data_IF_581863894739
#
_entry.id   IF_581863894739
#
_cell.length_a   1.000
_cell.length_b   1.000
_cell.length_c   1.000
_cell.angle_alpha   90.00
_cell.angle_beta   90.00
_cell.angle_gamma   90.00
#
_symmetry.space_group_name_H-M   'P 1'
#
loop_
_entity.id
_entity.type
_entity.pdbx_description
1 polymer ?
#
# COMPACT_ATOMS: atom_id res chain seq x y z
N UNK A 1 19.80 -40.93 -0.67
CA UNK A 1 18.59 -40.54 -1.39
C UNK A 1 17.94 -39.40 -0.42
N UNK A 2 17.90 -38.04 -0.85
CA UNK A 2 17.37 -37.34 0.26
C UNK A 2 15.39 -36.77 -0.34
N UNK A 3 14.81 -37.90 0.97
CA UNK A 3 13.29 -37.14 0.36
C UNK A 3 13.06 -36.43 2.15
N UNK A 4 13.40 -35.13 2.56
CA UNK A 4 12.86 -34.45 3.32
C UNK A 4 12.08 -34.08 3.06
N UNK A 5 10.69 -34.27 3.08
CA UNK A 5 9.34 -33.75 3.27
C UNK A 5 8.72 -33.70 5.10
N UNK A 6 9.59 -32.82 5.56
CA UNK A 6 9.72 -32.41 7.06
C UNK A 6 8.96 -30.55 6.56
N UNK A 7 7.31 -30.61 6.33
CA UNK A 7 6.96 -29.29 6.71
C UNK A 7 5.86 -29.71 7.83
N UNK A 8 5.45 -29.89 8.47
CA UNK A 8 4.23 -29.58 9.90
C UNK A 8 5.26 -28.84 10.94
N UNK A 9 5.21 -27.25 10.49
CA UNK A 9 5.32 -26.39 11.26
C UNK A 9 3.95 -25.85 11.36
N UNK A 10 3.03 -26.08 12.62
CA UNK A 10 1.60 -25.31 13.01
C UNK A 10 2.61 -24.64 14.31
N UNK A 11 2.53 -23.29 13.97
CA UNK A 11 2.08 -22.37 14.45
C UNK A 11 0.66 -22.03 14.28
N UNK A 12 -0.47 -22.66 15.27
CA UNK A 12 -1.48 -21.72 15.77
C UNK A 12 -1.60 -20.90 16.18
N UNK A 13 -1.21 -19.50 15.42
CA UNK A 13 -1.52 -18.51 15.67
C UNK A 13 -2.64 -18.04 15.05
N UNK A 14 -3.99 -17.88 15.87
CA UNK A 14 -5.29 -17.37 15.43
C UNK A 14 -4.98 -16.16 14.49
N UNK A 15 -5.68 -16.22 13.19
CA UNK A 15 -5.09 -14.82 12.36
C UNK A 15 -6.74 -14.71 11.98
N UNK A 16 -7.03 -13.35 13.16
CA UNK A 16 -8.38 -12.07 13.17
C UNK A 16 -7.95 -11.10 12.30
N UNK A 17 -8.72 -11.15 10.91
CA UNK A 17 -9.08 -10.19 9.97
C UNK A 17 -10.40 -9.42 10.18
N UNK A 18 -10.21 -8.08 10.07
CA UNK A 18 -11.47 -7.45 9.75
C UNK A 18 -11.76 -7.31 8.46
N UNK A 19 -12.56 -7.66 7.67
CA UNK A 19 -13.40 -7.68 6.36
C UNK A 19 -14.46 -7.00 6.40
N UNK A 20 -15.09 -6.49 5.57
CA UNK A 20 -16.64 -5.76 5.15
C UNK A 20 -17.25 -7.30 5.03
N UNK A 21 -18.30 -6.74 4.95
CA UNK A 21 -19.52 -7.57 5.23
C UNK A 21 -19.60 -8.89 3.31
N UNK A 22 -19.65 -7.96 2.75
CA UNK A 22 -19.37 -8.37 1.09
C UNK A 22 -18.54 -8.94 0.95
N UNK A 23 -17.32 -8.93 1.53
CA UNK A 23 -16.10 -10.23 0.97
C UNK A 23 -16.19 -11.18 2.03
N UNK A 24 -17.01 -11.04 2.92
CA UNK A 24 -17.21 -12.29 4.10
C UNK A 24 -18.21 -13.36 2.91
N UNK A 25 -19.57 -12.58 2.50
CA UNK A 25 -20.20 -13.66 1.86
C UNK A 25 -19.78 -13.92 0.70
N UNK A 26 -18.79 -13.51 -0.40
CA UNK A 26 -18.34 -13.84 -1.48
C UNK A 26 -17.14 -15.26 -0.88
N UNK A 27 -16.38 -14.77 0.51
CA UNK A 27 -15.86 -15.88 1.18
C UNK A 27 -16.26 -17.00 1.41
N UNK A 28 -17.54 -16.87 1.71
CA UNK A 28 -18.04 -17.85 2.31
C UNK A 28 -19.09 -18.77 0.61
N UNK A 29 -19.71 -18.09 0.14
CA UNK A 29 -20.00 -18.91 -1.50
C UNK A 29 -19.22 -19.51 -1.98
N UNK A 30 -18.15 -19.23 -2.21
CA UNK A 30 -16.64 -19.39 -2.95
C UNK A 30 -16.24 -20.87 -2.22
N UNK A 31 -16.37 -20.81 -0.88
CA UNK A 31 -16.24 -21.90 0.65
C UNK A 31 -17.20 -23.05 0.12
N UNK A 32 -18.53 -22.74 0.11
CA UNK A 32 -19.63 -23.42 -0.39
C UNK A 32 -19.75 -24.23 -2.33
N UNK A 33 -19.22 -23.34 -2.95
CA UNK A 33 -18.71 -24.33 -4.41
C UNK A 33 -17.80 -24.92 -4.67
N UNK A 34 -16.72 -24.75 -3.67
CA UNK A 34 -15.46 -25.48 -3.76
C UNK A 34 -15.64 -26.72 -2.60
N UNK A 35 -16.35 -27.07 -1.99
CA UNK A 35 -16.50 -27.75 -1.16
C UNK A 35 -15.41 -27.66 -0.01
N UNK A 36 -15.39 -26.48 0.31
CA UNK A 36 -14.19 -26.23 1.76
C UNK A 36 -14.72 -25.66 2.38
N UNK A 37 -13.77 -25.39 3.57
CA UNK A 37 -14.02 -24.70 5.04
C UNK A 37 -13.72 -23.26 4.48
N UNK A 38 -14.12 -22.09 4.90
CA UNK A 38 -13.75 -20.77 5.05
C UNK A 38 -12.38 -19.99 4.71
N UNK A 39 -11.63 -20.73 6.09
CA UNK A 39 -10.19 -20.91 6.24
C UNK A 39 -9.52 -22.18 5.10
N UNK A 40 -9.65 -23.29 5.06
CA UNK A 40 -8.59 -23.30 3.59
C UNK A 40 -9.07 -22.50 2.46
N UNK A 41 -10.47 -22.03 1.72
CA UNK A 41 -10.26 -21.48 0.89
C UNK A 41 -10.16 -19.77 0.71
N UNK A 42 -9.33 -19.26 2.48
CA UNK A 42 -9.38 -17.94 2.09
C UNK A 42 -7.26 -18.06 1.53
N UNK A 43 -7.10 -19.34 2.84
CA UNK A 43 -5.46 -19.63 2.64
C UNK A 43 -5.42 -19.80 0.94
N UNK A 44 -5.77 -20.32 0.52
CA UNK A 44 -5.51 -20.89 -0.58
C UNK A 44 -5.58 -19.63 -1.55
N UNK A 45 -6.75 -18.91 -1.06
CA UNK A 45 -6.59 -17.37 -2.31
C UNK A 45 -5.63 -16.42 -1.60
N UNK A 46 -5.42 -16.33 -0.40
CA UNK A 46 -4.07 -15.70 -0.29
C UNK A 46 -2.42 -16.49 -0.42
N UNK A 47 -2.29 -17.34 -0.79
CA UNK A 47 -1.01 -18.18 -1.42
C UNK A 47 -1.46 -17.95 -2.94
N UNK A 48 -2.50 -17.82 -3.40
CA UNK A 48 -2.43 -17.25 -5.10
C UNK A 48 -2.22 -15.95 -4.98
N UNK A 49 -2.39 -15.20 -4.31
CA UNK A 49 -2.49 -13.63 -4.41
C UNK A 49 -1.12 -13.33 -4.03
N UNK A 50 -0.09 -13.62 -2.65
CA UNK A 50 1.33 -13.74 -2.64
C UNK A 50 1.77 -14.30 -4.02
N UNK A 51 1.21 -15.29 -4.68
CA UNK A 51 2.26 -16.07 -6.16
C UNK A 51 2.07 -14.97 -7.07
N UNK A 52 1.05 -14.74 -7.27
CA UNK A 52 0.92 -13.46 -8.69
C UNK A 52 1.30 -12.99 -8.39
N UNK A 53 2.02 -11.66 -6.91
CA UNK A 53 2.47 -10.82 -7.03
C UNK A 53 4.24 -10.99 -6.93
N UNK A 54 4.53 -11.94 -6.71
CA UNK A 54 5.68 -12.80 -6.95
C UNK A 54 5.85 -13.07 -8.36
N UNK A 55 4.95 -13.54 -9.29
CA UNK A 55 4.78 -13.79 -10.44
C UNK A 55 5.03 -12.47 -11.30
N UNK A 56 4.10 -11.12 -10.50
CA UNK A 56 4.21 -10.05 -11.18
C UNK A 56 5.04 -9.33 -11.24
N UNK A 57 6.45 -10.05 -10.68
CA UNK A 57 7.39 -9.09 -10.63
C UNK A 57 8.13 -9.15 -11.94
N UNK A 58 7.41 -9.55 -12.92
CA UNK A 58 8.06 -9.06 -14.25
C UNK A 58 6.70 -8.58 -15.56
N UNK A 59 5.58 -8.13 -15.00
CA UNK A 59 4.85 -7.78 -15.92
C UNK A 59 3.93 -6.47 -15.14
N UNK A 60 3.99 -5.45 -15.61
CA UNK A 60 3.21 -4.47 -15.77
C UNK A 60 3.92 -3.12 -16.31
N UNK A 61 5.19 -2.59 -15.68
CA UNK A 61 6.21 -1.35 -16.08
C UNK A 61 7.40 -1.75 -16.48
N UNK A 62 7.99 -1.98 -17.55
CA UNK A 62 9.76 -2.35 -17.33
C UNK A 62 9.95 -0.69 -17.63
N UNK A 63 11.37 -0.39 -17.25
CA UNK A 63 11.11 1.49 -17.14
C UNK A 63 11.25 1.72 -18.76
N UNK A 64 11.41 1.14 -19.67
CA UNK A 64 10.96 1.33 -21.29
C UNK A 64 9.56 1.54 -21.40
N UNK A 65 8.26 1.37 -20.31
CA UNK A 65 6.87 1.02 -20.92
C UNK A 65 6.56 2.80 -19.84
N UNK A 66 7.51 3.37 -19.01
CA UNK A 66 7.13 4.58 -18.41
C UNK A 66 7.27 5.74 -19.81
N UNK A 67 6.06 6.43 -20.42
CA UNK A 67 6.18 7.17 -21.16
C UNK A 67 6.37 8.71 -20.17
N UNK A 68 7.80 8.52 -20.36
CA UNK A 68 8.76 9.56 -19.48
C UNK A 68 8.18 10.97 -20.54
N UNK A 69 6.98 11.47 -20.49
CA UNK A 69 6.41 12.96 -21.09
C UNK A 69 7.49 13.73 -19.70
N UNK A 70 9.04 14.05 -19.77
CA UNK A 70 9.58 14.69 -19.52
C UNK A 70 9.45 16.18 -19.69
N UNK A 71 8.04 16.75 -18.90
CA UNK A 71 8.35 17.79 -19.31
C UNK A 71 9.18 18.09 -17.63
N UNK A 72 10.41 18.65 -18.74
CA UNK A 72 11.16 19.49 -18.48
C UNK A 72 10.82 20.86 -17.46
N UNK A 73 10.23 20.48 -16.32
CA UNK A 73 10.36 21.35 -15.05
C UNK A 73 11.48 21.64 -14.49
N UNK A 74 12.56 22.58 -15.38
CA UNK A 74 13.81 23.08 -15.20
C UNK A 74 13.01 24.16 -13.70
N UNK A 75 13.58 23.41 -12.62
CA UNK A 75 13.25 24.09 -11.54
C UNK A 75 14.28 25.16 -11.31
N UNK A 76 14.52 25.79 -11.58
CA UNK A 76 15.09 27.20 -11.59
C UNK A 76 15.35 27.43 -9.83
N UNK A 77 16.34 27.60 -9.32
CA UNK A 77 16.44 27.69 -7.89
C UNK A 77 15.99 28.82 -7.89
N UNK A 78 14.91 29.14 -6.78
CA UNK A 78 14.24 30.39 -6.50
C UNK A 78 15.44 31.54 -6.21
N UNK A 79 15.23 32.37 -6.94
CA UNK A 79 15.69 33.88 -6.71
C UNK A 79 16.36 34.47 -4.99
N UNK A 80 17.37 34.96 -4.73
CA UNK A 80 16.98 35.75 -3.26
C UNK A 80 16.40 36.36 -3.04
N UNK A 81 15.35 36.87 -3.98
CA UNK A 81 14.24 38.04 -4.11
C UNK A 81 13.06 36.97 -3.59
N UNK A 82 13.00 35.78 -4.21
CA UNK A 82 11.54 34.99 -4.09
C UNK A 82 11.64 34.42 -2.77
N UNK A 83 13.05 34.12 -2.48
CA UNK A 83 13.23 33.02 -0.98
C UNK A 83 12.92 34.92 -0.08
N UNK A 84 13.69 35.81 -0.22
CA UNK A 84 13.09 37.09 0.82
C UNK A 84 11.58 37.00 0.94
N UNK A 85 10.81 36.82 0.11
CA UNK A 85 9.42 37.01 -0.62
C UNK A 85 8.46 36.01 0.84
N UNK A 86 9.01 34.73 0.06
CA UNK A 86 8.72 33.42 1.06
C UNK A 86 8.38 33.67 2.57
N UNK A 87 9.88 33.90 2.78
CA UNK A 87 10.39 34.20 4.22
C UNK A 87 9.45 35.20 4.90
N UNK A 88 9.04 36.10 4.35
CA UNK A 88 8.09 37.32 4.99
C UNK A 88 6.46 36.60 4.99
N UNK A 89 6.02 35.94 3.57
CA UNK A 89 5.01 35.36 3.69
C UNK A 89 4.74 34.20 4.87
N UNK A 90 5.82 33.65 5.18
CA UNK A 90 5.88 32.46 6.64
C UNK A 90 6.01 33.01 7.58
N UNK A 91 6.77 33.87 8.27
CA UNK A 91 6.46 34.65 9.08
C UNK A 91 5.18 35.45 9.55
N UNK A 92 4.71 35.85 8.35
CA UNK A 92 3.51 36.30 8.92
C UNK A 92 2.31 35.37 9.24
N UNK A 93 2.54 34.50 8.49
CA UNK A 93 1.48 32.70 8.90
C UNK A 93 1.66 32.66 10.11
N UNK A 94 3.39 32.65 10.70
CA UNK A 94 3.34 31.92 11.96
C UNK A 94 2.84 33.02 12.87
N UNK A 95 2.75 33.90 12.91
CA UNK A 95 2.60 35.52 13.75
C UNK A 95 0.88 35.24 14.18
N UNK A 96 0.56 34.53 12.42
CA UNK A 96 -1.13 35.10 12.95
C UNK A 96 -1.67 33.56 13.38
N UNK A 97 -0.83 32.73 13.06
CA UNK A 97 -1.61 31.19 13.51
C UNK A 97 -1.14 31.37 15.59
N UNK A 98 -0.10 32.00 15.73
CA UNK A 98 0.34 32.01 17.09
C UNK A 98 -0.47 32.81 18.17
N UNK A 99 -1.12 33.98 17.44
CA UNK A 99 -2.20 34.65 17.89
C UNK A 99 -3.97 34.09 17.87
N UNK A 100 -3.79 33.29 16.94
CA UNK A 100 -5.39 32.47 17.24
C UNK A 100 -5.19 31.80 18.32
N UNK A 101 -3.81 30.69 18.04
CA UNK A 101 -3.49 29.82 19.82
C UNK A 101 -3.79 30.61 20.82
N UNK A 102 -3.50 31.79 21.18
CA UNK A 102 -3.56 32.68 22.75
C UNK A 102 -4.96 33.09 23.03
N UNK A 103 -6.08 33.15 22.03
CA UNK A 103 -7.36 33.30 21.88
C UNK A 103 -8.49 32.36 22.19
N UNK A 104 -7.62 30.92 22.10
CA UNK A 104 -8.46 30.05 22.38
C UNK A 104 -8.04 29.35 24.14
#
# INVERSE_FOLDING_TARGET
MILLHGKRSYDHSGFECKIDAELKEKLRHFAEVNNENTGTATEKLLQLAFQLEESAGEAGVTEEDIDSQHTEEEATPLTPKEIKALRKLLKKKNETTILYSQQL
#
